data_IF_720928282034
#
_entry.id   IF_720928282034
#
_cell.length_a   1.000
_cell.length_b   1.000
_cell.length_c   1.000
_cell.angle_alpha   90.00
_cell.angle_beta   90.00
_cell.angle_gamma   90.00
#
_symmetry.space_group_name_H-M   'P 1'
#
loop_
_entity.id
_entity.type
_entity.pdbx_description
1 polymer ?
#
# COMPACT_ATOMS: atom_id res chain seq x y z
N UNK A 1 -22.60 4.96 9.99
CA UNK A 1 -20.90 5.65 10.33
C UNK A 1 -20.57 5.60 9.01
N UNK A 2 -19.90 6.63 8.59
CA UNK A 2 -19.01 6.61 7.62
C UNK A 2 -17.93 5.92 8.07
N UNK A 3 -16.65 5.20 7.40
CA UNK A 3 -15.68 4.72 7.92
C UNK A 3 -14.45 5.84 8.33
N UNK A 4 -14.10 5.17 8.79
CA UNK A 4 -12.61 5.78 8.91
C UNK A 4 -11.53 7.05 8.01
N UNK A 5 -12.04 6.25 6.58
CA UNK A 5 -11.27 6.51 5.15
C UNK A 5 -12.18 7.06 4.66
N UNK A 6 -13.57 7.79 5.18
CA UNK A 6 -14.47 8.55 4.22
C UNK A 6 -14.61 9.63 4.99
N UNK A 7 -13.90 9.85 6.32
CA UNK A 7 -13.97 11.38 7.07
C UNK A 7 -13.71 12.40 6.43
N UNK A 8 -12.56 12.23 5.48
CA UNK A 8 -12.43 13.74 4.24
C UNK A 8 -13.66 14.09 3.67
N UNK A 9 -14.78 13.31 3.39
CA UNK A 9 -15.99 13.81 2.72
C UNK A 9 -16.95 13.93 4.01
N UNK A 10 -16.73 13.86 5.33
CA UNK A 10 -17.90 14.20 6.09
C UNK A 10 -18.02 15.56 6.78
N UNK A 11 -18.90 16.59 6.79
CA UNK A 11 -19.44 17.57 7.35
C UNK A 11 -18.29 17.78 8.30
N UNK A 12 -17.23 18.76 8.63
CA UNK A 12 -16.53 19.32 10.07
C UNK A 12 -17.41 19.61 11.31
N UNK A 13 -18.72 20.17 11.25
CA UNK A 13 -19.40 20.15 11.92
C UNK A 13 -19.37 18.45 12.99
N UNK A 14 -20.03 17.66 12.20
CA UNK A 14 -20.29 16.24 12.24
C UNK A 14 -19.11 14.86 13.05
N UNK A 15 -17.84 16.24 12.72
CA UNK A 15 -16.71 15.53 13.52
C UNK A 15 -17.07 15.36 14.72
N UNK A 16 -16.61 14.40 15.66
CA UNK A 16 -16.41 13.84 17.11
C UNK A 16 -14.87 13.82 17.19
N UNK A 17 -13.99 14.69 17.73
CA UNK A 17 -12.54 14.14 18.09
C UNK A 17 -12.51 13.54 19.27
N UNK A 18 -13.13 13.14 20.17
CA UNK A 18 -13.20 12.51 21.32
C UNK A 18 -13.59 11.09 21.02
N UNK A 19 -14.41 10.77 20.10
CA UNK A 19 -14.55 9.09 19.30
C UNK A 19 -13.62 9.33 18.65
N UNK A 20 -13.52 9.94 17.61
CA UNK A 20 -12.35 9.53 16.69
C UNK A 20 -11.18 8.92 17.72
N UNK A 21 -10.72 9.39 18.39
CA UNK A 21 -9.57 9.38 19.31
C UNK A 21 -9.79 7.82 20.44
N UNK A 22 -10.98 8.04 20.71
CA UNK A 22 -11.15 6.53 21.27
C UNK A 22 -11.13 5.77 20.13
N UNK A 23 -11.55 5.73 18.81
CA UNK A 23 -11.65 4.68 17.91
C UNK A 23 -10.46 4.24 17.18
N UNK A 24 -9.65 5.07 17.13
CA UNK A 24 -8.11 4.90 16.48
C UNK A 24 -7.10 4.33 18.17
N UNK A 25 -7.58 4.42 19.12
CA UNK A 25 -6.62 3.81 20.14
C UNK A 25 -7.14 2.41 20.79
N UNK A 26 -8.52 2.28 20.47
CA UNK A 26 -9.22 1.15 20.63
C UNK A 26 -8.90 0.01 20.37
N UNK A 27 -7.92 -0.43 19.35
CA UNK A 27 -7.44 -1.81 18.01
C UNK A 27 -6.71 -2.32 19.01
N UNK A 28 -6.62 -3.87 18.70
CA UNK A 28 -5.52 -4.44 19.33
C UNK A 28 -4.23 -4.32 18.41
N UNK A 29 -2.99 -4.29 18.50
CA UNK A 29 -2.09 -4.21 17.59
C UNK A 29 -0.93 -5.19 17.95
N UNK A 30 -0.16 -5.94 16.66
CA UNK A 30 1.02 -6.42 17.38
C UNK A 30 1.83 -5.52 18.25
N UNK A 31 2.74 -6.21 18.46
CA UNK A 31 3.43 -5.81 19.67
C UNK A 31 4.65 -4.39 19.10
N UNK A 32 5.25 -5.04 17.81
CA UNK A 32 6.06 -4.38 16.95
C UNK A 32 5.79 -2.75 16.67
N UNK A 33 4.06 -2.78 16.53
CA UNK A 33 3.77 -1.57 16.49
C UNK A 33 3.20 -0.81 17.37
N UNK A 34 2.79 -1.50 18.61
CA UNK A 34 2.81 -0.53 20.09
C UNK A 34 3.30 0.22 20.35
N UNK A 35 2.85 1.61 21.04
CA UNK A 35 3.56 2.47 21.81
C UNK A 35 4.38 3.49 20.31
N UNK A 36 4.54 3.00 19.39
CA UNK A 36 5.65 3.41 17.91
C UNK A 36 4.45 4.48 17.13
N UNK A 37 4.84 5.56 16.51
CA UNK A 37 4.62 6.22 15.49
C UNK A 37 5.95 6.28 14.65
N UNK A 38 5.63 5.46 13.37
CA UNK A 38 6.22 5.96 12.19
C UNK A 38 6.30 6.16 10.98
N UNK A 39 7.14 6.98 10.68
CA UNK A 39 7.12 7.68 9.47
C UNK A 39 7.94 6.81 8.22
N UNK A 40 7.37 6.95 6.96
CA UNK A 40 8.39 5.52 6.32
C UNK A 40 8.04 6.88 4.55
N UNK A 41 9.35 7.46 4.15
CA UNK A 41 9.53 7.81 3.17
C UNK A 41 9.91 6.89 1.90
N UNK A 42 9.17 6.53 1.64
CA UNK A 42 9.01 5.18 0.83
C UNK A 42 8.10 5.52 -0.39
N UNK A 43 8.85 5.83 -1.78
CA UNK A 43 9.23 6.22 -2.89
C UNK A 43 8.84 4.86 -3.77
N UNK A 44 9.74 4.13 -3.55
CA UNK A 44 10.00 2.68 -4.00
C UNK A 44 9.31 1.61 -3.65
N UNK A 45 8.56 1.93 -2.12
CA UNK A 45 7.93 0.45 -1.29
C UNK A 45 8.92 0.04 -0.84
N UNK A 46 10.16 -0.13 -0.86
CA UNK A 46 10.96 -0.64 -0.12
C UNK A 46 11.15 -1.15 1.29
N UNK A 47 10.94 0.49 1.96
CA UNK A 47 10.69 0.67 3.26
C UNK A 47 9.17 0.12 3.75
N UNK A 48 8.10 0.33 3.25
CA UNK A 48 6.98 -0.38 3.28
C UNK A 48 6.87 -2.09 3.57
N UNK A 49 7.56 -2.16 2.65
CA UNK A 49 7.96 -4.37 2.41
C UNK A 49 8.57 -4.22 3.59
N UNK A 50 9.76 -3.80 4.09
CA UNK A 50 10.72 -3.87 5.25
C UNK A 50 9.92 -3.52 6.81
N UNK A 51 8.08 -2.83 6.77
CA UNK A 51 8.06 -2.67 8.02
C UNK A 51 7.13 -3.87 8.06
N UNK A 52 6.39 -3.97 6.82
CA UNK A 52 4.75 -5.16 7.14
C UNK A 52 5.48 -6.15 6.96
N UNK A 53 6.23 -6.78 6.04
CA UNK A 53 6.70 -8.34 5.80
C UNK A 53 8.30 -8.98 6.23
N UNK A 54 8.14 -9.67 7.26
CA UNK A 54 9.32 -10.06 7.89
C UNK A 54 9.70 -11.09 6.89
N UNK A 55 8.96 -11.94 6.50
CA UNK A 55 9.33 -12.67 4.82
C UNK A 55 7.97 -12.64 4.33
N UNK A 56 8.55 -13.15 2.78
CA UNK A 56 7.77 -13.12 1.76
C UNK A 56 7.78 -14.44 0.62
N UNK A 57 7.14 -15.18 0.07
CA UNK A 57 7.53 -16.32 -0.70
C UNK A 57 7.55 -15.63 -2.14
N UNK A 58 6.88 -14.50 -2.32
CA UNK A 58 6.93 -13.81 -3.65
C UNK A 58 6.86 -12.27 -3.33
N UNK A 59 7.55 -11.75 -4.60
CA UNK A 59 7.99 -10.43 -4.64
C UNK A 59 7.23 -9.59 -6.14
N UNK A 60 6.39 -8.55 -6.09
CA UNK A 60 5.85 -7.82 -7.24
C UNK A 60 7.27 -6.90 -7.81
N UNK A 61 7.54 -6.71 -8.53
CA UNK A 61 8.65 -5.56 -9.25
C UNK A 61 7.90 -4.88 -10.42
N UNK A 62 7.30 -3.82 -10.23
CA UNK A 62 6.16 -3.17 -11.20
C UNK A 62 7.65 -2.27 -12.07
N UNK A 63 7.59 -1.53 -13.11
CA UNK A 63 7.25 -0.85 -14.12
C UNK A 63 7.27 0.53 -13.43
N UNK A 64 7.87 1.66 -13.43
CA UNK A 64 7.46 3.23 -12.72
C UNK A 64 6.43 3.72 -13.72
N UNK A 65 5.36 3.41 -14.39
CA UNK A 65 4.02 4.12 -14.87
C UNK A 65 2.89 3.50 -14.49
N UNK A 66 1.65 4.43 -14.60
CA UNK A 66 0.96 4.47 -13.60
C UNK A 66 -0.14 3.51 -13.91
N UNK A 67 0.20 2.56 -15.19
CA UNK A 67 -0.64 1.17 -15.68
C UNK A 67 -0.07 -0.12 -15.30
N UNK A 68 0.92 -0.55 -15.30
CA UNK A 68 1.98 -1.06 -14.30
C UNK A 68 2.07 -1.25 -12.86
N UNK A 69 2.03 -0.06 -12.08
CA UNK A 69 1.63 0.43 -10.81
C UNK A 69 0.06 0.14 -10.44
N UNK A 70 -1.02 0.47 -11.02
CA UNK A 70 -2.08 -0.33 -11.11
C UNK A 70 -2.35 -1.64 -10.65
N UNK A 71 -1.80 -2.15 -11.81
CA UNK A 71 -2.09 -3.61 -11.90
C UNK A 71 -1.30 -4.38 -10.82
N UNK A 72 0.20 -3.92 -10.60
CA UNK A 72 0.88 -4.49 -9.55
C UNK A 72 0.24 -4.58 -8.32
N UNK A 73 -0.80 -2.76 -7.91
CA UNK A 73 -1.14 -2.95 -6.84
C UNK A 73 -2.15 -3.81 -6.40
N UNK A 74 -3.29 -4.12 -7.68
CA UNK A 74 -4.46 -5.11 -7.73
C UNK A 74 -3.88 -6.51 -7.70
N UNK A 75 -3.06 -6.71 -7.66
CA UNK A 75 -2.15 -8.24 -7.42
C UNK A 75 -1.32 -8.56 -6.49
N UNK A 76 -0.94 -7.26 -5.78
CA UNK A 76 -0.51 -7.25 -4.51
C UNK A 76 -1.71 -7.54 -3.26
N UNK A 77 -2.29 -6.98 -3.39
CA UNK A 77 -3.70 -6.74 -2.21
C UNK A 77 -4.56 -7.75 -2.46
N UNK A 78 -4.35 -8.54 -3.82
CA UNK A 78 -5.78 -9.44 -4.26
C UNK A 78 -4.68 -11.23 -3.34
N UNK A 79 -3.39 -11.45 -3.82
CA UNK A 79 -2.60 -12.34 -3.14
C UNK A 79 -1.79 -12.03 -2.23
N UNK A 80 -1.75 -11.21 -1.17
CA UNK A 80 -1.33 -10.73 -0.54
C UNK A 80 0.25 -10.80 -0.10
N UNK A 81 0.53 -9.94 -1.77
CA UNK A 81 2.13 -10.24 -1.93
C UNK A 81 2.85 -9.23 -2.02
N UNK A 82 3.79 -8.38 -1.08
CA UNK A 82 4.64 -7.37 -1.28
C UNK A 82 4.94 -6.68 -2.74
N UNK A 83 4.98 -6.05 -3.25
CA UNK A 83 5.23 -4.99 -4.20
C UNK A 83 6.34 -3.77 -4.08
N UNK A 84 7.30 -3.66 -5.00
CA UNK A 84 8.35 -2.51 -5.27
C UNK A 84 8.20 -2.28 -6.43
N UNK A 85 8.67 -0.46 -6.44
CA UNK A 85 8.79 0.22 -8.06
C UNK A 85 10.11 -0.14 -8.08
N UNK A 86 10.68 -0.62 -9.54
CA UNK A 86 11.89 -0.98 -9.92
C UNK A 86 12.03 0.35 -10.24
N UNK A 87 13.27 1.32 -10.08
CA UNK A 87 13.98 1.83 -10.39
C UNK A 87 15.48 1.44 -10.44
N UNK A 88 16.50 2.11 -11.16
CA UNK A 88 18.23 1.93 -11.26
C UNK A 88 18.82 1.93 -9.78
N UNK A 89 18.17 3.51 -9.33
CA UNK A 89 18.88 3.69 -7.93
C UNK A 89 18.67 2.65 -6.86
N UNK A 90 17.87 1.90 -7.23
CA UNK A 90 17.66 1.25 -5.92
C UNK A 90 17.14 -0.46 -6.10
N UNK A 91 17.99 -0.15 -7.13
CA UNK A 91 18.14 -2.11 -7.69
C UNK A 91 18.67 -3.02 -6.42
N UNK A 92 19.92 -2.37 -6.42
CA UNK A 92 20.92 -3.54 -5.39
C UNK A 92 19.63 -3.75 -3.84
N UNK A 93 19.10 -2.92 -3.61
CA UNK A 93 18.27 -2.84 -2.26
C UNK A 93 16.99 -3.86 -2.62
N UNK A 94 16.32 -3.48 -3.91
CA UNK A 94 15.50 -4.51 -4.28
C UNK A 94 16.04 -5.97 -4.15
N UNK A 95 17.24 -6.52 -4.45
CA UNK A 95 17.75 -7.94 -4.58
C UNK A 95 18.66 -8.18 -3.16
N UNK A 96 18.60 -7.21 -2.36
CA UNK A 96 18.79 -7.07 -1.59
C UNK A 96 17.33 -8.02 -0.14
N UNK A 97 16.51 -7.40 -0.78
CA UNK A 97 15.01 -7.24 -0.02
C UNK A 97 14.63 -9.11 -0.55
N UNK A 98 14.66 -9.29 -1.54
CA UNK A 98 14.26 -10.88 -2.39
C UNK A 98 14.88 -11.57 -1.48
N UNK A 99 16.32 -11.61 -1.35
CA UNK A 99 17.29 -12.29 -0.36
C UNK A 99 16.70 -12.70 1.07
N UNK A 100 16.93 -11.36 1.67
CA UNK A 100 16.10 -10.64 3.26
C UNK A 100 14.73 -11.70 3.35
N UNK A 101 13.99 -11.52 2.33
CA UNK A 101 12.33 -12.00 2.45
C UNK A 101 12.41 -13.48 1.95
N UNK A 102 13.18 -14.32 1.99
CA UNK A 102 13.47 -15.41 0.98
C UNK A 102 12.22 -15.53 0.08
N UNK A 103 12.32 -14.43 -0.33
CA UNK A 103 11.56 -14.46 -1.88
C UNK A 103 12.11 -15.64 -2.99
N UNK A 104 11.16 -16.17 -3.69
CA UNK A 104 11.30 -17.65 -4.29
C UNK A 104 10.73 -17.10 -5.92
N UNK A 105 9.44 -16.79 -5.71
CA UNK A 105 8.73 -16.44 -6.94
C UNK A 105 9.07 -14.64 -7.05
N UNK A 106 9.24 -14.20 -8.23
CA UNK A 106 9.50 -12.75 -8.81
C UNK A 106 8.02 -12.39 -9.82
N UNK A 107 7.05 -11.77 -9.78
CA UNK A 107 6.27 -11.50 -10.55
C UNK A 107 7.03 -10.22 -11.06
N UNK A 108 7.27 -9.49 -12.22
CA UNK A 108 7.75 -8.63 -13.07
C UNK A 108 6.30 -7.97 -13.50
N UNK A 109 5.57 -6.91 -13.47
CA UNK A 109 4.59 -6.23 -14.21
C UNK A 109 5.18 -4.95 -14.61
N UNK A 110 4.78 -4.82 -16.46
CA UNK A 110 5.77 -3.57 -17.06
C UNK A 110 7.02 -3.92 -17.79
N UNK A 111 7.61 -3.08 -18.39
CA UNK A 111 8.56 -3.12 -18.78
C UNK A 111 9.57 -3.10 -17.55
N UNK A 112 10.07 -4.08 -16.70
CA UNK A 112 11.20 -4.10 -16.02
C UNK A 112 12.21 -4.93 -16.75
N UNK A 113 13.68 -3.99 -16.57
CA UNK A 113 14.96 -4.60 -17.20
C UNK A 113 16.11 -5.12 -16.12
N UNK A 114 15.26 -6.39 -15.38
CA UNK A 114 15.57 -7.75 -14.87
C UNK A 114 15.46 -8.73 -15.92
N UNK A 115 16.70 -9.29 -15.82
CA UNK A 115 16.93 -10.76 -16.67
C UNK A 115 16.68 -11.69 -15.73
N UNK A 116 16.29 -12.57 -16.30
CA UNK A 116 15.72 -13.83 -15.37
C UNK A 116 17.59 -14.41 -15.11
N UNK A 117 18.00 -14.72 -13.97
CA UNK A 117 18.30 -14.90 -13.16
C UNK A 117 18.56 -16.15 -12.90
N UNK A 118 19.94 -17.03 -13.23
CA UNK A 118 19.72 -18.09 -13.25
C UNK A 118 20.24 -18.31 -11.63
N UNK A 119 19.11 -19.60 -11.07
CA UNK A 119 19.21 -19.79 -9.52
C UNK A 119 17.99 -19.91 -8.76
N UNK A 120 17.48 -20.10 -7.80
CA UNK A 120 16.61 -20.83 -7.33
C UNK A 120 15.46 -19.88 -6.61
N UNK A 121 15.30 -18.70 -7.51
CA UNK A 121 14.19 -17.95 -7.67
C UNK A 121 13.46 -17.49 -8.93
N UNK A 122 12.49 -18.14 -9.29
CA UNK A 122 11.78 -18.16 -10.54
C UNK A 122 11.31 -16.43 -10.99
N UNK A 123 11.45 -16.37 -11.71
CA UNK A 123 11.06 -14.89 -12.48
C UNK A 123 10.04 -15.16 -13.50
N UNK A 124 8.54 -14.75 -13.19
CA UNK A 124 7.84 -14.69 -14.24
C UNK A 124 7.11 -13.00 -14.60
N UNK A 125 7.04 -13.07 -15.85
CA UNK A 125 6.41 -11.88 -16.85
C UNK A 125 4.73 -11.60 -16.95
N UNK A 126 4.10 -10.20 -16.20
CA UNK A 126 2.92 -10.39 -15.98
C UNK A 126 2.32 -10.09 -18.02
N UNK A 127 1.38 -10.88 -18.60
CA UNK A 127 0.96 -10.62 -19.76
C UNK A 127 0.31 -9.50 -20.01
N UNK A 128 0.02 -9.02 -19.02
CA UNK A 128 -1.14 -7.75 -18.90
C UNK A 128 -2.73 -7.55 -19.20
N UNK A 129 -2.93 -9.18 -19.39
CA UNK A 129 -4.55 -8.88 -19.39
C UNK A 129 -5.00 -9.54 -18.19
N UNK A 130 -6.42 -8.87 -18.38
CA UNK A 130 -7.40 -9.55 -17.33
C UNK A 130 -7.45 -11.08 -17.21
N UNK A 131 -7.42 -11.82 -18.21
CA UNK A 131 -7.84 -13.15 -17.91
C UNK A 131 -6.07 -13.90 -17.99
N UNK A 132 -5.24 -12.86 -17.82
CA UNK A 132 -3.60 -13.66 -17.33
C UNK A 132 -4.16 -12.83 -15.71
N UNK A 133 -4.74 -12.37 -15.11
CA UNK A 133 -4.54 -12.00 -14.17
C UNK A 133 -5.61 -13.00 -13.19
N UNK A 134 -6.60 -13.91 -13.99
CA UNK A 134 -7.27 -14.83 -13.63
C UNK A 134 -6.70 -16.39 -13.08
N UNK A 135 -5.46 -16.60 -14.28
CA UNK A 135 -5.18 -17.58 -14.20
C UNK A 135 -4.06 -17.50 -12.86
N UNK A 136 -3.10 -16.09 -12.91
CA UNK A 136 -1.86 -15.97 -11.54
C UNK A 136 -2.61 -16.05 -10.24
N UNK A 137 -3.89 -15.71 -10.19
CA UNK A 137 -4.25 -15.39 -8.37
C UNK A 137 -5.86 -17.08 -8.74
N UNK A 138 -5.77 -17.63 -9.65
CA UNK A 138 -7.27 -18.07 -9.69
C UNK A 138 -8.55 -17.44 -9.43
N UNK A 139 -8.69 -16.41 -9.20
CA UNK A 139 -9.54 -15.64 -9.35
C UNK A 139 -10.27 -14.83 -10.54
N UNK A 140 -12.05 -14.25 -10.42
CA UNK A 140 -11.99 -13.30 -12.00
C UNK A 140 -11.89 -12.03 -11.22
N UNK A 141 -11.65 -10.83 -12.15
CA UNK A 141 -11.80 -9.53 -11.49
C UNK A 141 -12.64 -9.06 -12.35
N UNK A 142 -13.44 -7.99 -11.27
CA UNK A 142 -13.94 -6.89 -11.93
C UNK A 142 -12.84 -5.54 -12.53
N UNK A 143 -12.92 -4.83 -13.53
CA UNK A 143 -12.25 -3.54 -13.84
C UNK A 143 -12.90 -2.65 -13.00
N UNK A 144 -12.06 -1.81 -12.10
CA UNK A 144 -12.16 -0.51 -11.97
C UNK A 144 -11.23 0.85 -12.21
N UNK A 145 -11.87 1.63 -13.21
CA UNK A 145 -10.91 2.78 -14.09
C UNK A 145 -10.79 3.55 -12.85
N UNK A 146 -9.26 4.01 -12.96
CA UNK A 146 -8.81 5.56 -11.97
C UNK A 146 -8.74 6.51 -13.30
N UNK A 147 -9.54 7.76 -12.92
CA UNK A 147 -10.18 9.01 -13.47
C UNK A 147 -8.65 9.87 -13.84
N UNK A 148 -7.77 10.02 -13.00
CA UNK A 148 -6.58 11.16 -13.03
C UNK A 148 -5.53 10.12 -11.88
N UNK A 149 -4.27 10.84 -12.15
CA UNK A 149 -3.12 10.24 -11.06
C UNK A 149 -3.64 10.51 -9.97
N UNK A 150 -4.07 11.63 -9.84
CA UNK A 150 -4.04 12.01 -8.05
C UNK A 150 -5.15 10.90 -6.84
N UNK A 151 -5.59 9.96 -8.09
CA UNK A 151 -6.45 9.65 -7.08
C UNK A 151 -6.00 7.72 -7.20
N UNK A 152 -4.72 7.45 -7.73
CA UNK A 152 -4.16 6.57 -7.40
C UNK A 152 -4.16 5.59 -6.30
N UNK A 153 -3.80 6.50 -5.18
CA UNK A 153 -3.42 6.57 -3.97
C UNK A 153 -4.66 5.94 -3.37
N UNK A 154 -5.83 6.90 -3.45
CA UNK A 154 -7.31 6.43 -3.07
C UNK A 154 -7.71 4.69 -3.91
N UNK A 155 -7.57 5.17 -4.35
CA UNK A 155 -7.74 3.76 -5.27
C UNK A 155 -6.97 2.67 -4.72
N UNK A 156 -6.31 2.94 -4.68
CA UNK A 156 -5.08 1.29 -3.87
C UNK A 156 -5.80 1.00 -2.66
N UNK A 157 -5.58 2.20 -1.54
CA UNK A 157 -6.09 2.34 -0.43
C UNK A 157 -7.37 1.75 -0.66
N UNK A 158 -8.29 1.72 -1.15
CA UNK A 158 -9.38 1.45 -1.05
C UNK A 158 -10.02 -0.11 -1.76
N UNK A 159 -8.57 -0.98 -2.27
CA UNK A 159 -9.21 -2.35 -3.06
C UNK A 159 -9.08 -3.27 -1.53
N UNK A 160 -10.51 -3.88 -1.91
CA UNK A 160 -10.64 -5.42 -0.83
C UNK A 160 -9.66 -6.28 -1.36
N UNK A 161 -9.32 -7.06 -0.70
CA UNK A 161 -8.33 -8.37 -1.00
C UNK A 161 -9.56 -9.59 -1.44
N UNK A 162 -11.25 -9.57 -0.95
CA UNK A 162 -11.74 -10.41 -1.14
C UNK A 162 -12.45 -10.08 -2.03
N UNK A 163 -12.34 -8.96 -3.11
CA UNK A 163 -13.51 -8.48 -4.25
C UNK A 163 -12.70 -8.72 -5.59
N UNK A 164 -11.36 -8.68 -5.67
CA UNK A 164 -10.83 -8.97 -6.58
C UNK A 164 -10.86 -8.42 -7.95
N UNK A 165 -10.68 -6.58 -7.27
CA UNK A 165 -10.77 -5.80 -8.62
C UNK A 165 -9.05 -5.27 -9.01
N UNK A 166 -9.47 -5.03 -9.98
CA UNK A 166 -8.47 -4.35 -11.02
C UNK A 166 -8.49 -3.13 -11.35
N UNK A 167 -7.48 -2.45 -10.91
CA UNK A 167 -7.79 -1.11 -10.97
C UNK A 167 -6.44 -0.90 -12.96
N UNK A 168 -7.06 0.19 -12.93
CA UNK A 168 -6.57 0.38 -14.71
C UNK A 168 -6.72 1.95 -14.68
N UNK A 169 -5.62 2.76 -15.32
CA UNK A 169 -5.79 3.77 -15.54
C UNK A 169 -6.39 4.50 -16.86
N UNK A 170 -7.38 5.34 -16.82
CA UNK A 170 -7.78 5.87 -17.62
C UNK A 170 -6.94 6.40 -18.63
N UNK A 171 -6.04 6.86 -18.31
CA UNK A 171 -4.99 7.54 -19.59
C UNK A 171 -3.96 6.84 -19.78
N UNK A 172 -3.39 6.02 -19.61
CA UNK A 172 -2.48 4.97 -19.92
C UNK A 172 -3.20 3.30 -19.40
N UNK A 173 -2.96 2.45 -21.25
CA UNK A 173 -3.20 1.28 -21.33
C UNK A 173 -2.28 0.89 -20.91
N UNK A 174 -2.25 -0.71 -20.30
CA UNK A 174 -1.23 -1.44 -19.63
C UNK A 174 -0.67 -2.19 -21.41
N UNK A 175 0.68 -2.38 -21.53
CA UNK A 175 0.89 -3.19 -22.22
C UNK A 175 0.83 -4.38 -22.33
N UNK A 176 0.19 -4.87 -23.50
CA UNK A 176 0.08 -6.53 -23.63
C UNK A 176 1.00 -7.14 -24.27
N UNK A 177 1.39 -8.26 -23.63
CA UNK A 177 2.54 -9.26 -24.27
C UNK A 177 1.90 -10.50 -24.69
N UNK A 178 0.93 -10.74 -25.69
CA UNK A 178 0.29 -11.50 -26.43
C UNK A 178 0.82 -13.36 -26.11
N UNK A 179 2.77 -13.43 -26.64
CA UNK A 179 3.01 -14.58 -26.61
C UNK A 179 3.77 -15.32 -25.05
N UNK A 180 3.22 -14.15 -24.27
CA UNK A 180 2.86 -14.33 -22.64
C UNK A 180 2.19 -15.16 -22.00
N UNK A 181 2.54 -16.71 -22.03
CA UNK A 181 1.79 -17.47 -20.84
C UNK A 181 2.16 -16.81 -19.63
N UNK A 182 0.34 -17.23 -18.88
CA UNK A 182 0.14 -16.95 -17.67
C UNK A 182 0.51 -17.52 -16.61
N UNK A 183 1.18 -17.42 -15.37
CA UNK A 183 1.89 -18.82 -14.72
C UNK A 183 1.34 -17.89 -12.96
N UNK A 184 0.78 -19.53 -12.23
CA UNK A 184 0.49 -18.77 -10.77
C UNK A 184 1.50 -18.12 -9.74
N UNK A 185 0.74 -16.56 -9.02
CA UNK A 185 1.37 -16.26 -8.31
C UNK A 185 0.94 -16.99 -6.97
N UNK A 186 2.05 -17.42 -6.46
CA UNK A 186 1.66 -17.80 -4.80
C UNK A 186 0.82 -17.06 -4.12
N UNK A 187 -0.20 -17.39 -3.58
CA UNK A 187 -1.18 -16.34 -2.74
C UNK A 187 -1.04 -16.56 -1.44
N UNK A 188 -0.53 -15.25 -0.24
CA UNK A 188 0.19 -15.63 0.79
C UNK A 188 -0.98 -15.10 2.04
N UNK A 189 -1.27 -15.84 3.33
CA UNK A 189 -1.98 -15.93 4.29
C UNK A 189 -2.04 -14.38 4.74
N UNK A 190 -3.09 -14.25 5.17
CA UNK A 190 -3.25 -12.37 5.81
C UNK A 190 -2.31 -12.56 6.91
N UNK A 191 -1.84 -11.24 6.82
CA UNK A 191 -0.75 -11.03 7.89
C UNK A 191 -0.61 -10.32 9.24
N UNK A 192 -1.77 -9.49 9.44
CA UNK A 192 -1.69 -8.35 10.72
C UNK A 192 -2.96 -8.90 11.88
N UNK A 193 -3.22 -10.36 11.11
CA UNK A 193 -4.14 -11.45 11.62
C UNK A 193 -5.41 -10.27 12.63
N UNK A 194 -5.61 -8.99 12.10
CA UNK A 194 -6.42 -7.96 12.20
C UNK A 194 -6.21 -7.33 13.39
N UNK A 195 -4.88 -6.64 13.62
CA UNK A 195 -3.84 -6.78 14.37
C UNK A 195 -3.27 -5.59 13.68
N UNK A 196 -2.96 -4.90 12.79
CA UNK A 196 -2.85 -3.66 12.15
C UNK A 196 -2.62 -2.41 12.91
N UNK A 197 -1.58 -2.01 12.65
CA UNK A 197 -1.50 -0.24 12.75
C UNK A 197 -2.33 0.34 11.94
N UNK A 198 -2.79 1.73 13.14
CA UNK A 198 -3.04 2.32 12.01
C UNK A 198 -2.39 3.19 10.65
N UNK A 199 -2.27 3.19 9.69
CA UNK A 199 -1.99 3.36 8.55
C UNK A 199 -2.44 4.90 8.09
N UNK A 200 -1.38 5.42 8.04
CA UNK A 200 -2.23 7.29 7.20
C UNK A 200 -1.56 7.13 6.08
N UNK A 201 -1.83 8.24 4.47
CA UNK A 201 -0.97 8.25 3.73
C UNK A 201 -1.38 9.63 3.12
N UNK A 202 -1.09 10.40 1.85
CA UNK A 202 -1.50 11.41 1.09
C UNK A 202 -2.07 10.96 -0.03
N UNK A 203 -2.80 11.60 -0.60
CA UNK A 203 -3.05 11.32 -2.22
C UNK A 203 -1.08 11.55 -3.27
N UNK A 204 -0.39 12.00 -2.71
CA UNK A 204 1.01 12.08 -2.86
C UNK A 204 2.06 10.54 -2.62
N UNK A 205 1.26 9.76 -1.82
CA UNK A 205 1.89 8.41 -1.36
C UNK A 205 2.24 7.92 -2.63
N UNK A 206 3.24 6.97 -2.14
CA UNK A 206 3.59 5.76 -3.31
C UNK A 206 2.70 4.68 -3.33
N UNK A 207 2.08 4.27 -4.90
CA UNK A 207 1.00 3.71 -4.93
C UNK A 207 1.61 2.25 -4.72
N UNK A 208 2.92 1.67 -4.38
CA UNK A 208 3.67 0.76 -3.86
C UNK A 208 3.57 0.82 -2.17
N UNK A 209 3.82 1.84 -1.69
CA UNK A 209 3.19 1.87 0.01
C UNK A 209 2.35 1.30 0.53
N UNK A 210 1.26 2.15 -0.31
CA UNK A 210 -0.43 1.71 0.36
C UNK A 210 -0.53 0.37 -0.35
N UNK A 211 -0.19 -0.19 -1.74
CA UNK A 211 -0.62 -1.43 -1.91
C UNK A 211 -0.06 -3.06 -0.79
N UNK A 212 1.33 -2.29 -0.25
CA UNK A 212 2.14 -3.08 0.65
C UNK A 212 1.18 -2.95 1.89
N UNK A 213 0.93 -1.89 2.63
CA UNK A 213 0.24 -2.00 4.00
C UNK A 213 -1.40 -2.31 3.47
N UNK A 214 -2.03 -2.19 2.66
CA UNK A 214 -3.19 -3.39 2.30
C UNK A 214 -2.97 -4.98 2.23
N UNK A 215 -1.68 -4.93 1.60
CA UNK A 215 -1.90 -6.53 1.29
C UNK A 215 -1.19 -7.35 2.43
N UNK A 216 -0.30 -7.06 3.63
CA UNK A 216 -0.58 -6.84 4.58
C UNK A 216 -1.51 -7.12 5.59
N UNK A 217 -2.94 -6.24 5.58
CA UNK A 217 -4.02 -6.09 6.08
C UNK A 217 -4.67 -5.11 6.52
N UNK A 218 -3.79 -3.91 6.68
CA UNK A 218 -3.84 -2.68 7.20
C UNK A 218 -5.19 -2.03 6.32
N UNK A 219 -5.90 -1.39 6.92
CA UNK A 219 -6.39 -0.30 6.35
C UNK A 219 -5.92 1.07 6.26
N UNK A 220 -5.96 1.53 5.05
CA UNK A 220 -5.32 2.96 4.83
C UNK A 220 -6.35 4.31 4.54
N UNK A 221 -5.67 5.21 5.48
CA UNK A 221 -6.69 6.47 5.43
C UNK A 221 -6.23 7.28 4.69
N UNK A 222 -6.15 7.72 3.81
CA UNK A 222 -5.73 8.50 2.69
C UNK A 222 -6.25 10.31 2.97
N UNK A 223 -5.52 11.15 3.88
CA UNK A 223 -5.63 12.14 4.49
C UNK A 223 -5.27 13.40 3.97
N UNK A 224 -6.01 14.38 3.63
CA UNK A 224 -6.38 15.54 2.99
C UNK A 224 -5.04 16.15 2.68
N UNK A 225 -3.91 16.41 3.71
CA UNK A 225 -2.63 16.80 3.97
C UNK A 225 -1.98 16.03 4.78
N UNK A 226 -0.87 16.25 4.90
CA UNK A 226 0.62 15.58 5.85
C UNK A 226 0.51 15.72 7.20
N UNK A 227 0.19 17.47 6.81
CA UNK A 227 -0.06 17.86 8.41
C UNK A 227 -1.91 18.14 9.39
N UNK A 228 -1.64 17.34 10.38
CA UNK A 228 -3.26 16.83 10.99
C UNK A 228 -3.61 18.07 11.26
N UNK A 229 -2.92 19.10 11.65
CA UNK A 229 -3.41 20.23 12.20
C UNK A 229 -4.36 21.07 10.92
N UNK A 230 -4.36 20.60 9.62
CA UNK A 230 -4.55 21.66 8.93
C UNK A 230 -6.09 21.85 8.38
N UNK A 231 -6.74 20.69 9.04
CA UNK A 231 -8.21 20.63 9.17
C UNK A 231 -8.60 19.11 10.15
N UNK A 232 -10.14 19.31 10.64
CA UNK A 232 -10.67 18.70 11.60
C UNK A 232 -10.57 17.05 11.41
N UNK A 233 -10.93 17.02 9.70
CA UNK A 233 -11.10 15.92 9.22
C UNK A 233 -9.64 15.10 9.14
N UNK A 234 -8.70 15.80 8.65
CA UNK A 234 -7.22 15.23 8.95
C UNK A 234 -6.82 14.78 10.41
N UNK A 235 -6.87 15.56 11.45
CA UNK A 235 -6.60 15.56 12.65
C UNK A 235 -7.15 14.47 13.26
N UNK A 236 -8.50 14.22 12.56
CA UNK A 236 -9.98 13.18 13.39
C UNK A 236 -9.08 11.87 13.05
N UNK A 237 -8.39 11.57 11.62
CA UNK A 237 -7.66 10.53 11.06
C UNK A 237 -6.81 10.12 12.08
N UNK A 238 -6.38 10.77 13.26
CA UNK A 238 -5.14 10.49 13.63
C UNK A 238 -5.11 10.83 15.17
N UNK A 239 -6.12 11.38 16.03
CA UNK A 239 -6.65 11.57 17.12
C UNK A 239 -5.98 10.53 18.07
N UNK A 240 -5.46 11.18 18.95
CA UNK A 240 -5.19 10.22 20.30
C UNK A 240 -3.57 8.74 19.72
N UNK A 241 -3.27 9.26 18.44
CA UNK A 241 -2.09 8.22 18.32
C UNK A 241 -0.84 9.37 18.40
N UNK A 242 -0.70 10.26 19.31
CA UNK A 242 0.75 11.02 19.28
C UNK A 242 1.78 10.23 20.05
N UNK A 243 1.28 8.66 20.66
CA UNK A 243 2.58 7.45 21.14
C UNK A 243 1.95 5.98 20.45
N UNK A 244 1.36 6.30 19.14
CA UNK A 244 0.90 5.33 17.98
C UNK A 244 -0.48 4.13 18.73
N UNK A 245 -0.35 3.62 18.06
CA UNK A 245 0.17 2.62 17.08
C UNK A 245 -0.17 3.62 15.78
N UNK A 246 1.03 3.79 15.33
CA UNK A 246 0.27 4.60 13.89
C UNK A 246 2.03 4.68 13.00
N UNK A 247 1.52 4.39 11.74
CA UNK A 247 2.29 4.46 10.31
C UNK A 247 2.06 5.37 9.41
N UNK A 248 2.61 6.61 9.38
CA UNK A 248 2.41 7.12 7.88
C UNK A 248 3.04 7.12 6.94
N UNK A 249 2.81 6.82 5.26
CA UNK A 249 2.80 6.33 4.28
C UNK A 249 3.64 8.00 3.77
N UNK A 250 4.97 7.83 3.65
CA UNK A 250 5.40 9.29 2.73
C UNK A 250 6.08 10.25 3.88
N UNK A 251 7.27 10.99 2.91
CA UNK A 251 8.23 11.64 3.68
C UNK A 251 7.59 12.90 4.36
N UNK A 252 5.74 13.62 3.47
CA UNK A 252 5.15 14.93 4.12
C UNK A 252 4.75 14.93 4.87
N UNK A 253 5.20 13.64 5.44
CA UNK A 253 4.63 14.10 7.55
C UNK A 253 5.87 14.22 8.29
N UNK A 254 7.27 14.19 7.80
CA UNK A 254 8.29 14.45 8.42
C UNK A 254 8.60 13.62 8.78
N UNK A 255 9.08 13.49 10.69
CA UNK A 255 9.31 12.31 11.25
C UNK A 255 8.88 12.10 12.26
N UNK A 256 8.97 10.89 13.02
CA UNK A 256 7.88 10.49 13.77
C UNK A 256 7.65 10.97 15.24
N UNK A 257 9.18 12.28 15.34
CA UNK A 257 8.67 13.41 16.73
C UNK A 257 7.45 14.34 16.14
N UNK A 258 8.32 15.16 14.77
CA UNK A 258 7.18 15.99 14.54
C UNK A 258 5.81 15.67 14.34
N UNK A 259 5.51 14.42 13.46
CA UNK A 259 4.30 14.14 13.77
C UNK A 259 3.88 13.67 14.94
N UNK A 260 4.03 13.14 16.20
CA UNK A 260 3.50 12.73 17.94
C UNK A 260 3.28 14.13 18.18
N UNK A 261 4.22 15.33 17.78
CA UNK A 261 4.15 16.61 18.38
C UNK A 261 3.08 17.22 17.88
N UNK A 262 2.65 17.19 16.54
CA UNK A 262 1.62 17.88 16.24
C UNK A 262 0.29 17.12 16.69
N UNK A 263 0.46 16.24 16.33
CA UNK A 263 -0.90 15.50 17.24
C UNK A 263 -1.16 15.73 18.48
N UNK A 264 -0.02 15.69 19.44
CA UNK A 264 -0.54 15.75 20.84
C UNK A 264 -0.45 17.09 21.06
N UNK A 265 0.00 18.63 19.81
CA UNK A 265 -0.74 19.40 20.35
C UNK A 265 -2.20 20.08 20.12
N UNK A 266 -2.95 18.89 19.33
CA UNK A 266 -4.48 18.64 19.05
C UNK A 266 -4.68 20.09 17.68
N UNK A 267 -5.92 19.93 17.16
CA UNK A 267 -6.13 21.04 15.92
C UNK A 267 -7.22 22.00 17.00
N UNK A 268 -7.02 22.50 16.26
CA UNK A 268 -7.40 24.41 16.88
C UNK A 268 -8.14 24.99 15.38
N UNK A 269 -9.67 25.39 16.14
CA UNK A 269 -10.30 26.18 14.54
C UNK A 269 -9.49 27.33 14.69
#
# INVERSE_FOLDING_TARGET
MPSPQDLATVPEEDIDLVRAAQANAGGFVQERFRGRVEVLPDYWGVESVREFFPDSEALIIAENSAAPLLRAASLSVAQRVPMVIFDSSVREEIFRLVKKLGVRHVLLVGQVPVTASTGTVEVVRDPGTTSAMGVMTAFQFDSKVVGSPEQIAQAVAQLDPGAHTELKAAWEPLARREHLEAQPLPAQPRRDGQMAPVVVATAATSPAAVANARAFGAEVRIMPTANPQESKAAYAMVAGLDNGPLVALGEDFGDPHLLSDRIGQGWRE
#
